data_IF_833466277969
#
_entry.id   IF_833466277969
#
_cell.length_a   1.000
_cell.length_b   1.000
_cell.length_c   1.000
_cell.angle_alpha   90.00
_cell.angle_beta   90.00
_cell.angle_gamma   90.00
#
_symmetry.space_group_name_H-M   'P 1'
#
loop_
_entity.id
_entity.type
_entity.pdbx_description
1 polymer ?
#
# COMPACT_ATOMS: atom_id res chain seq x y z
N UNK A 1 -11.71 -4.06 -2.30
CA UNK A 1 -12.11 -5.18 -1.49
C UNK A 1 -10.74 -6.20 -1.49
N UNK A 2 -9.91 -6.02 -2.18
CA UNK A 2 -8.56 -6.38 -1.60
C UNK A 2 -7.73 -6.26 0.00
N UNK A 3 -7.40 -5.03 -0.34
CA UNK A 3 -6.81 -4.36 1.21
C UNK A 3 -7.72 -5.12 1.89
N UNK A 4 -9.50 -5.30 2.03
CA UNK A 4 -9.96 -5.76 3.07
C UNK A 4 -9.91 -7.26 2.91
N UNK A 5 -9.55 -8.31 2.62
CA UNK A 5 -9.17 -9.83 2.51
C UNK A 5 -7.70 -9.41 2.75
N UNK A 6 -6.36 -8.81 2.36
CA UNK A 6 -5.25 -8.70 2.98
C UNK A 6 -5.97 -8.59 4.76
N UNK A 7 -6.29 -7.57 5.05
CA UNK A 7 -6.09 -7.03 6.43
C UNK A 7 -6.99 -8.51 6.78
N UNK A 8 -8.03 -9.07 6.71
CA UNK A 8 -8.99 -10.23 7.40
C UNK A 8 -7.36 -10.98 7.56
N UNK A 9 -6.99 -11.87 6.84
CA UNK A 9 -5.81 -12.58 6.17
C UNK A 9 -4.68 -12.29 7.90
N UNK A 10 -4.43 -10.69 7.87
CA UNK A 10 -3.27 -10.32 9.08
C UNK A 10 -4.31 -10.85 10.32
N UNK A 11 -5.28 -10.06 10.58
CA UNK A 11 -5.81 -10.20 11.30
C UNK A 11 -6.34 -11.79 12.37
N UNK A 12 -5.82 -12.93 11.50
CA UNK A 12 -5.89 -14.14 12.13
C UNK A 12 -5.27 -14.15 12.83
N UNK A 13 -3.87 -13.60 13.09
CA UNK A 13 -2.71 -14.05 13.63
C UNK A 13 -2.27 -12.78 14.51
N UNK A 14 -2.80 -11.82 14.12
CA UNK A 14 -2.53 -10.42 15.18
C UNK A 14 -3.30 -9.68 16.26
N UNK A 15 -3.19 -9.68 17.31
CA UNK A 15 -3.89 -9.16 18.54
C UNK A 15 -4.48 -7.98 17.73
N UNK A 16 -5.29 -7.37 16.85
CA UNK A 16 -6.34 -6.16 16.73
C UNK A 16 -7.43 -6.47 16.62
N UNK A 17 -7.91 -5.54 16.83
CA UNK A 17 -9.74 -5.25 17.14
C UNK A 17 -10.60 -5.54 15.30
N UNK A 18 -10.74 -7.08 15.32
CA UNK A 18 -11.18 -7.11 13.69
C UNK A 18 -11.71 -5.65 13.14
N UNK A 19 -13.23 -5.41 13.97
CA UNK A 19 -14.27 -4.57 14.23
C UNK A 19 -13.52 -3.00 13.29
N UNK A 20 -12.46 -2.79 14.52
CA UNK A 20 -11.76 -1.41 14.36
C UNK A 20 -11.28 -1.32 12.99
N UNK A 21 -10.27 -2.45 12.75
CA UNK A 21 -9.16 -2.41 11.35
C UNK A 21 -10.46 -2.67 10.42
N UNK A 22 -11.13 -3.46 10.29
CA UNK A 22 -11.96 -3.43 8.77
C UNK A 22 -13.00 -2.26 8.56
N UNK A 23 -13.15 -1.58 9.55
CA UNK A 23 -14.31 -0.21 9.43
C UNK A 23 -13.36 0.46 8.82
N UNK A 24 -11.72 1.05 9.53
CA UNK A 24 -10.60 1.63 9.11
C UNK A 24 -10.63 1.21 7.62
N UNK A 25 -10.27 0.19 7.27
CA UNK A 25 -9.69 -0.65 5.38
C UNK A 25 -11.11 0.14 4.85
N UNK A 26 -12.43 0.27 5.16
CA UNK A 26 -13.65 0.09 4.10
C UNK A 26 -13.62 1.85 4.07
N UNK A 27 -12.77 2.99 4.75
CA UNK A 27 -13.44 4.32 5.06
C UNK A 27 -11.72 4.67 4.60
N UNK A 28 -10.48 4.13 4.47
CA UNK A 28 -9.31 4.62 4.58
C UNK A 28 -9.14 5.72 3.34
N UNK A 29 -9.92 5.09 1.83
CA UNK A 29 -9.67 5.80 0.38
C UNK A 29 -11.26 6.86 -0.04
N UNK A 30 -11.80 6.74 0.94
CA UNK A 30 -13.25 7.31 0.75
C UNK A 30 -13.35 8.70 0.02
N UNK A 31 -11.95 9.33 0.68
CA UNK A 31 -11.72 10.81 -0.58
C UNK A 31 -10.28 10.25 -1.13
N UNK A 32 -10.40 10.21 -2.50
CA UNK A 32 -9.19 9.66 -3.58
C UNK A 32 -9.40 10.90 -4.27
N UNK A 33 -8.73 11.92 -3.82
CA UNK A 33 -8.21 13.49 -5.18
C UNK A 33 -6.75 13.06 -5.36
N UNK A 34 -6.78 12.69 -6.83
CA UNK A 34 -5.10 12.97 -7.02
C UNK A 34 -4.39 13.52 -7.24
N UNK A 35 -3.47 13.69 -6.71
CA UNK A 35 -1.97 14.50 -6.38
C UNK A 35 -2.32 15.52 -4.88
N UNK A 36 -3.19 15.19 -3.89
CA UNK A 36 -3.58 15.57 -2.80
C UNK A 36 -3.27 15.07 -2.09
N UNK A 37 -1.65 16.12 -1.08
CA UNK A 37 -0.90 15.55 0.15
C UNK A 37 -2.08 14.82 0.91
N UNK A 38 -2.88 15.61 1.27
CA UNK A 38 -3.88 15.48 2.50
C UNK A 38 -5.10 14.20 2.37
N UNK A 39 -5.23 13.57 1.71
CA UNK A 39 -6.03 12.88 1.11
C UNK A 39 -6.57 12.13 2.16
N UNK A 40 -5.50 11.28 3.30
CA UNK A 40 -5.98 10.35 4.39
C UNK A 40 -6.63 11.29 5.07
N UNK A 41 -5.55 12.28 5.58
CA UNK A 41 -6.30 13.17 6.54
C UNK A 41 -7.77 13.47 6.17
N UNK A 42 -8.25 14.07 5.13
CA UNK A 42 -9.69 13.90 4.63
C UNK A 42 -10.62 12.99 4.34
N UNK A 43 -10.14 11.85 4.16
CA UNK A 43 -10.72 10.73 4.57
C UNK A 43 -10.82 10.07 6.06
N UNK A 44 -9.76 10.47 6.77
CA UNK A 44 -10.13 10.73 8.57
C UNK A 44 -10.68 11.37 8.70
N UNK A 45 -11.18 12.33 8.65
CA UNK A 45 -12.22 13.30 8.99
C UNK A 45 -13.70 13.50 8.58
N UNK A 46 -14.19 12.95 7.27
CA UNK A 46 -14.97 12.28 6.71
C UNK A 46 -15.63 11.04 7.45
N UNK A 47 -14.92 9.93 8.17
CA UNK A 47 -14.66 8.41 8.37
C UNK A 47 -15.48 9.16 10.28
N UNK A 48 -14.99 10.11 10.79
CA UNK A 48 -15.54 10.78 11.91
C UNK A 48 -17.33 10.67 11.98
N UNK A 49 -17.35 11.71 11.18
CA UNK A 49 -18.62 11.92 10.71
C UNK A 49 -19.76 10.19 10.26
N UNK A 50 -18.94 9.41 10.14
CA UNK A 50 -19.79 8.07 9.22
C UNK A 50 -19.98 7.25 10.53
N UNK A 51 -19.12 7.03 11.48
CA UNK A 51 -18.77 6.09 12.53
C UNK A 51 -20.04 6.88 13.75
N UNK A 52 -19.83 7.90 13.61
CA UNK A 52 -20.70 8.56 14.54
C UNK A 52 -22.40 8.13 14.42
N UNK A 53 -22.60 8.54 13.28
CA UNK A 53 -23.79 8.18 12.39
C UNK A 53 -23.95 6.17 12.37
N UNK A 54 -23.06 5.65 12.58
CA UNK A 54 -23.13 4.20 12.62
C UNK A 54 -22.95 3.65 14.02
N UNK A 55 -22.86 4.89 15.39
CA UNK A 55 -22.93 4.27 17.02
C UNK A 55 -21.64 3.56 17.38
N UNK A 56 -20.84 3.70 16.65
CA UNK A 56 -19.36 4.02 17.20
C UNK A 56 -19.12 4.48 18.70
N UNK A 57 -18.51 3.89 19.83
CA UNK A 57 -17.92 4.83 20.74
C UNK A 57 -16.96 5.55 20.38
N UNK A 58 -16.46 6.79 21.28
CA UNK A 58 -15.60 7.69 20.97
C UNK A 58 -13.99 7.43 20.88
N UNK A 59 -13.77 6.31 21.60
CA UNK A 59 -12.84 5.82 21.73
C UNK A 59 -12.09 5.08 20.60
N UNK A 60 -13.34 4.07 20.15
CA UNK A 60 -13.47 3.54 18.68
C UNK A 60 -13.35 4.65 17.44
N UNK A 61 -13.34 5.48 17.26
CA UNK A 61 -13.59 6.76 16.35
C UNK A 61 -11.95 6.96 16.13
N UNK A 62 -11.51 7.03 17.48
CA UNK A 62 -10.48 7.55 18.07
C UNK A 62 -9.00 6.73 17.12
N UNK A 63 -9.27 5.95 17.32
CA UNK A 63 -8.61 4.52 16.87
C UNK A 63 -8.61 4.37 15.53
N UNK A 64 -9.70 4.02 14.64
CA UNK A 64 -9.90 4.59 13.54
C UNK A 64 -9.51 5.50 12.71
N UNK A 65 -10.00 6.75 13.27
CA UNK A 65 -9.31 8.06 12.72
C UNK A 65 -7.69 7.89 12.59
N UNK A 66 -7.09 7.76 13.95
CA UNK A 66 -5.97 7.57 13.85
C UNK A 66 -5.17 6.74 12.43
N UNK A 67 -5.52 5.44 12.78
CA UNK A 67 -5.13 4.32 11.84
C UNK A 67 -5.07 4.77 10.76
N UNK A 68 -6.57 5.84 10.22
CA UNK A 68 -6.51 6.32 8.94
C UNK A 68 -5.44 7.15 8.47
N UNK A 69 -5.97 8.65 9.30
CA UNK A 69 -4.56 9.67 9.26
C UNK A 69 -2.99 9.09 9.04
N UNK A 70 -2.80 7.72 9.67
CA UNK A 70 -1.67 7.33 9.74
C UNK A 70 -0.72 6.37 8.37
N UNK A 71 -1.48 5.54 7.88
CA UNK A 71 -1.57 4.85 6.86
C UNK A 71 -0.81 4.74 6.34
N UNK A 72 -0.52 6.10 5.28
CA UNK A 72 -0.22 6.60 3.73
C UNK A 72 0.83 6.25 3.77
N UNK A 73 1.75 5.83 2.84
CA UNK A 73 2.99 5.33 2.38
C UNK A 73 3.49 6.99 2.61
N UNK A 74 3.07 7.82 1.69
CA UNK A 74 4.16 8.99 1.39
C UNK A 74 4.52 10.17 3.15
N UNK A 75 4.23 9.43 3.98
CA UNK A 75 4.44 10.34 5.20
C UNK A 75 5.55 9.13 5.72
N UNK A 76 5.85 8.29 5.62
CA UNK A 76 6.94 7.59 6.37
C UNK A 76 6.93 7.00 7.59
N UNK A 77 5.51 7.51 7.99
CA UNK A 77 5.34 6.92 9.31
C UNK A 77 5.00 5.45 10.24
N UNK A 78 5.22 4.88 10.87
CA UNK A 78 4.61 3.87 11.42
C UNK A 78 3.61 4.29 12.53
N UNK A 79 2.10 3.90 12.06
CA UNK A 79 1.38 4.06 12.84
C UNK A 79 1.26 3.61 14.49
N UNK A 80 0.60 4.35 15.54
CA UNK A 80 0.60 4.06 16.44
C UNK A 80 0.55 2.42 17.25
N UNK A 81 -1.28 2.46 16.61
CA UNK A 81 -1.65 1.41 17.22
C UNK A 81 -1.49 -0.27 16.16
N UNK A 82 -2.00 -1.16 16.92
CA UNK A 82 -2.23 -2.13 15.86
C UNK A 82 -2.76 -2.41 14.75
N UNK A 83 -3.61 -1.61 15.09
CA UNK A 83 -5.42 -1.47 14.15
C UNK A 83 -4.32 -0.71 12.84
N UNK A 84 -3.80 -0.05 13.16
CA UNK A 84 -3.26 1.30 12.15
C UNK A 84 -2.15 0.29 11.47
N UNK A 85 -1.34 -0.27 12.34
CA UNK A 85 -0.16 -1.15 11.65
C UNK A 85 -0.59 -2.22 10.98
N UNK A 86 -1.59 -3.02 10.82
CA UNK A 86 -2.40 -4.11 10.02
C UNK A 86 -3.30 -3.03 8.88
N UNK A 87 -3.73 -1.90 8.95
CA UNK A 87 -4.37 -1.33 8.20
C UNK A 87 -3.61 -0.75 6.54
N UNK A 88 -1.90 -0.63 7.39
CA UNK A 88 -0.92 0.09 6.55
C UNK A 88 -0.40 -1.06 5.79
N UNK A 89 -0.43 -2.07 6.78
CA UNK A 89 0.54 -3.60 5.83
C UNK A 89 -0.53 -4.15 4.91
N UNK A 90 -1.89 -3.95 4.81
CA UNK A 90 -3.08 -4.26 3.65
C UNK A 90 -3.02 -3.64 2.85
N UNK A 91 -2.66 -2.43 2.89
CA UNK A 91 -2.41 -1.70 1.58
C UNK A 91 -1.17 -1.56 0.94
N UNK A 92 -0.27 -1.56 1.90
CA UNK A 92 1.20 -1.78 0.94
C UNK A 92 1.31 -3.13 0.31
N UNK A 93 0.60 -4.15 0.79
CA UNK A 93 0.15 -5.44 0.15
C UNK A 93 -0.40 -5.62 -1.50
N UNK A 94 -1.46 -4.84 -1.20
CA UNK A 94 -2.36 -4.62 -2.32
C UNK A 94 -1.28 -3.96 -3.43
N UNK A 95 -0.15 -3.44 -3.48
CA UNK A 95 0.83 -2.50 -4.20
C UNK A 95 2.02 -4.11 -4.29
N UNK A 96 2.00 -4.82 -4.04
CA UNK A 96 2.97 -6.37 -4.53
C UNK A 96 2.36 -7.24 -4.84
N UNK A 97 3.10 -8.72 -5.42
CA UNK A 97 3.23 -9.74 -6.27
C UNK A 97 2.43 -9.62 -7.65
N UNK A 98 1.71 -10.28 -7.70
CA UNK A 98 1.41 -10.61 -8.96
C UNK A 98 -0.07 -9.42 -10.10
N UNK A 99 -0.81 -9.12 -9.03
CA UNK A 99 -1.69 -8.24 -9.35
C UNK A 99 -0.99 -6.78 -8.67
N UNK A 100 0.15 -6.57 -8.42
CA UNK A 100 0.77 -5.32 -7.97
C UNK A 100 1.42 -5.02 -9.24
N UNK A 101 2.34 -5.94 -9.67
CA UNK A 101 2.95 -6.01 -10.78
C UNK A 101 2.32 -6.09 -12.12
N UNK A 102 0.94 -6.33 -12.39
CA UNK A 102 -0.16 -6.45 -13.68
C UNK A 102 -0.23 -4.73 -13.13
N UNK A 103 -0.84 -4.36 -12.35
CA UNK A 103 -1.01 -2.55 -11.86
C UNK A 103 0.22 -1.98 -12.71
N UNK A 104 1.25 -2.10 -12.85
CA UNK A 104 2.29 -1.15 -12.92
C UNK A 104 1.87 -1.06 -14.38
N UNK A 105 2.05 -2.01 -15.25
CA UNK A 105 2.18 -2.31 -16.66
C UNK A 105 0.75 -1.55 -17.38
N UNK A 106 -1.05 -1.58 -16.23
CA UNK A 106 -1.69 -1.47 -16.88
C UNK A 106 -2.08 0.02 -16.41
N UNK A 107 -1.52 0.53 -15.64
CA UNK A 107 -1.60 2.24 -15.20
C UNK A 107 -0.17 2.87 -16.09
N UNK A 108 1.09 2.02 -16.85
CA UNK A 108 1.62 2.74 -17.10
C UNK A 108 1.69 2.79 -18.78
N UNK A 109 0.89 1.93 -19.17
CA UNK A 109 0.22 1.46 -20.80
C UNK A 109 -0.88 2.73 -20.58
N UNK A 110 -1.84 3.36 -19.39
CA UNK A 110 -3.26 4.59 -19.44
C UNK A 110 -2.28 5.61 -19.45
N UNK A 111 -1.03 6.19 -18.94
CA UNK A 111 -0.38 7.27 -19.13
C UNK A 111 0.71 7.25 -20.03
N UNK A 112 1.04 6.62 -21.12
CA UNK A 112 2.07 5.81 -22.33
C UNK A 112 3.48 6.59 -21.28
N UNK A 113 3.31 5.69 -20.52
CA UNK A 113 4.99 5.86 -19.62
C UNK A 113 5.52 4.68 -20.25
N UNK A 114 6.69 4.45 -20.72
CA UNK A 114 7.65 3.22 -21.47
C UNK A 114 7.93 2.52 -20.53
N UNK A 115 8.30 1.49 -20.81
CA UNK A 115 8.56 -0.28 -19.59
C UNK A 115 9.72 0.35 -18.84
N UNK A 116 11.37 0.56 -19.56
CA UNK A 116 12.09 1.11 -19.38
C UNK A 116 12.50 2.23 -20.15
N UNK A 117 14.24 2.35 -19.76
CA UNK A 117 14.89 3.50 -20.48
C UNK A 117 16.06 2.12 -21.72
N UNK A 118 15.72 2.51 -22.63
CA UNK A 118 16.92 2.06 -23.73
C UNK A 118 18.30 1.46 -23.43
N UNK A 119 18.54 2.94 -22.85
CA UNK A 119 19.87 2.60 -22.68
C UNK A 119 20.38 2.08 -20.83
N UNK A 120 19.68 2.18 -20.36
CA UNK A 120 19.90 2.01 -18.91
C UNK A 120 18.31 1.04 -18.11
N UNK A 121 17.94 -0.15 -18.56
CA UNK A 121 16.27 -0.61 -18.29
C UNK A 121 16.92 -0.57 -17.22
N UNK A 122 17.97 -1.00 -16.01
CA UNK A 122 17.26 -1.25 -14.97
C UNK A 122 18.19 0.10 -13.72
N UNK A 123 18.34 1.15 -14.62
CA UNK A 123 18.83 2.27 -13.66
C UNK A 123 20.51 2.23 -12.88
N UNK A 124 21.12 1.31 -13.92
CA UNK A 124 22.78 1.06 -12.68
C UNK A 124 23.57 2.01 -12.87
N UNK A 125 23.38 3.09 -13.98
CA UNK A 125 24.22 4.40 -14.21
C UNK A 125 23.55 5.83 -14.14
N UNK A 126 22.68 5.92 -14.24
CA UNK A 126 21.52 6.83 -13.96
C UNK A 126 20.59 6.65 -12.52
N UNK A 127 19.79 8.14 -12.36
CA UNK A 127 19.09 7.94 -11.03
C UNK A 127 17.63 7.44 -11.71
N UNK A 128 17.21 6.83 -10.68
CA UNK A 128 16.26 6.04 -11.01
C UNK A 128 14.94 7.26 -11.17
N UNK A 129 13.52 6.94 -12.19
CA UNK A 129 12.98 8.03 -12.07
C UNK A 129 11.71 7.27 -12.29
N UNK A 130 10.84 6.96 -11.63
CA UNK A 130 9.61 6.40 -11.94
C UNK A 130 8.49 7.31 -12.25
N UNK A 131 8.40 8.53 -12.73
CA UNK A 131 7.10 8.84 -13.36
C UNK A 131 7.65 8.90 -14.82
N UNK A 132 9.06 8.70 -15.34
CA UNK A 132 9.28 8.48 -16.27
C UNK A 132 9.37 7.19 -17.00
N UNK A 133 9.73 5.98 -16.11
CA UNK A 133 9.79 4.35 -16.78
C UNK A 133 9.40 3.38 -15.55
N UNK A 134 8.72 2.55 -16.18
CA UNK A 134 7.61 1.45 -15.09
C UNK A 134 8.34 0.82 -14.00
N UNK A 135 9.74 0.30 -14.98
CA UNK A 135 10.96 -0.78 -14.33
C UNK A 135 11.15 0.21 -12.82
N UNK A 136 11.06 1.24 -13.24
CA UNK A 136 11.83 2.47 -12.44
C UNK A 136 10.70 2.02 -10.60
N UNK A 137 9.68 2.17 -10.89
CA UNK A 137 8.94 2.31 -9.91
C UNK A 137 8.76 0.65 -9.09
N UNK A 138 9.23 -0.34 -9.57
CA UNK A 138 9.95 -1.38 -8.73
C UNK A 138 10.69 -1.13 -7.60
N UNK A 139 11.97 -0.48 -8.18
CA UNK A 139 13.60 -0.10 -7.69
C UNK A 139 12.70 0.85 -6.31
N UNK A 140 12.01 1.82 -6.98
CA UNK A 140 11.85 3.22 -5.95
C UNK A 140 10.76 2.96 -5.28
N UNK A 141 9.92 2.12 -5.15
CA UNK A 141 8.82 1.78 -4.52
C UNK A 141 8.33 0.51 -3.35
N UNK A 142 8.01 -0.29 -4.37
CA UNK A 142 7.97 -1.94 -4.22
C UNK A 142 8.35 -2.58 -3.97
N UNK A 143 10.14 -2.62 -4.45
CA UNK A 143 10.71 -3.88 -3.07
C UNK A 143 10.91 -3.36 -2.69
N UNK A 144 11.29 -1.92 -1.74
CA UNK A 144 11.19 -1.32 -0.33
C UNK A 144 9.89 -1.77 0.66
N UNK A 145 8.77 -2.00 -0.12
CA UNK A 145 7.48 -2.40 1.04
C UNK A 145 7.61 -3.96 1.91
N UNK A 146 8.08 -4.86 1.27
CA UNK A 146 8.75 -5.85 2.54
C UNK A 146 9.48 -5.43 3.71
N UNK A 147 10.46 -4.76 3.88
CA UNK A 147 11.08 -4.42 4.67
C UNK A 147 10.42 -3.38 5.88
N UNK A 148 9.18 -2.66 4.93
CA UNK A 148 8.49 -1.64 5.62
C UNK A 148 7.12 -2.11 6.26
N UNK A 149 7.09 -4.01 6.33
CA UNK A 149 5.60 -4.15 6.95
C UNK A 149 5.90 -3.94 8.92
N UNK A 150 4.88 -3.33 8.85
CA UNK A 150 4.58 -3.37 10.24
C UNK A 150 4.94 -4.93 11.29
N UNK A 151 3.85 -5.99 10.92
CA UNK A 151 3.75 -6.86 11.55
C UNK A 151 3.73 -8.04 10.94
N UNK A 152 4.19 -8.95 11.84
CA UNK A 152 4.95 -10.61 11.65
C UNK A 152 4.44 -10.88 10.29
N UNK A 153 2.76 -11.29 10.13
CA UNK A 153 2.07 -11.90 9.32
C UNK A 153 1.88 -10.77 7.58
N UNK A 154 2.09 -9.75 7.73
CA UNK A 154 2.39 -8.47 7.14
C UNK A 154 3.47 -9.03 6.25
N UNK A 155 5.20 -9.13 7.00
CA UNK A 155 6.37 -9.67 6.73
C UNK A 155 6.22 -11.00 5.93
N UNK A 156 5.97 -12.13 6.35
CA UNK A 156 6.05 -13.31 5.65
C UNK A 156 4.73 -13.58 4.72
N UNK A 157 3.69 -12.41 4.01
CA UNK A 157 2.66 -12.27 2.79
C UNK A 157 3.75 -11.44 1.95
N UNK A 158 4.29 -10.47 2.22
CA UNK A 158 5.26 -9.41 1.69
C UNK A 158 6.32 -10.31 0.85
N UNK A 159 6.96 -10.96 1.71
CA UNK A 159 8.40 -11.81 1.15
C UNK A 159 7.91 -12.55 -0.09
N UNK A 160 6.64 -13.20 0.11
CA UNK A 160 5.93 -14.30 -0.85
C UNK A 160 6.03 -13.53 -2.26
N UNK A 161 5.14 -12.54 -1.91
CA UNK A 161 4.40 -11.63 -3.13
C UNK A 161 5.92 -10.65 -3.81
N UNK A 162 6.88 -10.10 -2.80
CA UNK A 162 8.12 -9.36 -3.57
C UNK A 162 8.98 -10.75 -4.23
N UNK A 163 9.09 -11.77 -3.95
CA UNK A 163 9.71 -12.56 -4.88
C UNK A 163 8.82 -12.94 -6.17
N UNK A 164 7.84 -12.78 -6.33
CA UNK A 164 7.09 -12.76 -7.86
C UNK A 164 7.59 -11.43 -8.53
N UNK A 165 7.77 -9.99 -8.04
CA UNK A 165 8.36 -9.40 -8.38
C UNK A 165 9.84 -8.96 -8.87
N UNK A 166 10.71 -9.98 -8.00
CA UNK A 166 12.05 -10.00 -8.17
C UNK A 166 12.03 -11.20 -9.55
N UNK A 167 11.15 -12.23 -9.35
CA UNK A 167 11.82 -13.29 -10.16
C UNK A 167 11.47 -12.40 -11.64
N UNK A 168 10.10 -11.71 -11.71
CA UNK A 168 9.54 -10.88 -13.09
C UNK A 168 10.96 -10.36 -13.85
N UNK A 169 11.56 -9.22 -12.63
CA UNK A 169 12.97 -8.51 -12.93
C UNK A 169 14.02 -9.13 -13.81
N UNK A 170 14.26 -10.42 -13.29
CA UNK A 170 15.23 -11.26 -13.83
C UNK A 170 14.73 -11.69 -14.79
N UNK A 171 13.73 -12.08 -15.16
CA UNK A 171 12.84 -12.61 -16.51
C UNK A 171 13.49 -11.67 -17.49
N UNK A 172 12.81 -10.43 -17.52
CA UNK A 172 12.71 -9.56 -17.99
C UNK A 172 14.54 -8.91 -18.40
N UNK A 173 15.39 -9.10 -17.50
CA UNK A 173 16.83 -9.22 -17.88
C UNK A 173 16.99 -9.87 -18.82
N UNK A 174 16.74 -11.04 -18.85
CA UNK A 174 17.25 -12.19 -19.85
C UNK A 174 16.63 -11.84 -21.55
N UNK A 175 15.69 -10.86 -21.40
CA UNK A 175 14.86 -10.68 -22.79
C UNK A 175 15.47 -9.58 -23.42
N UNK A 176 16.04 -8.69 -22.80
CA UNK A 176 16.85 -7.71 -23.34
C UNK A 176 18.60 -7.08 -22.48
#
# INVERSE_FOLDING_TARGET
MRVYRNAETICKNENGNKKLILSAVLLHDIIKIKNQKDSALKSAKLSKKILKENYFLEDEITIIFDAIKEHSFSKGKIPSTIEGKILQDADRLDAIGAIGLARVFSFSGSNNRPFYDPKDPFSKNRSINDNKWAIDHFYEKLLTLEQKMNTKTGKSIAKKRTKILKNFLKEIKNEI
#
